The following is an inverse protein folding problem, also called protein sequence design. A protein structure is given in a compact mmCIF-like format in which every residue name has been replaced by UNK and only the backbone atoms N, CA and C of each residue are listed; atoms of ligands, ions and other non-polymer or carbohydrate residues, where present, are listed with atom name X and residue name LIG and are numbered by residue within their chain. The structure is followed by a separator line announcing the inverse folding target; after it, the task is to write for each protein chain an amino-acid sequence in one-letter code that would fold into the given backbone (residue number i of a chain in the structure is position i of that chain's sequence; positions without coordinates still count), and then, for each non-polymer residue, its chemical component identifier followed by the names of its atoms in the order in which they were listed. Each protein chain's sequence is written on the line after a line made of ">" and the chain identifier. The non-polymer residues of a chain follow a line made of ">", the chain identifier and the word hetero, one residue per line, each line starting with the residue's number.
data_IF_336327290722
#
_entry.id   IF_336327290722
#
_cell.length_a   1.000
_cell.length_b   1.000
_cell.length_c   1.000
_cell.angle_alpha   90.00
_cell.angle_beta   90.00
_cell.angle_gamma   90.00
#
_symmetry.space_group_name_H-M   'P 1'
#
loop_
_entity.id
_entity.type
_entity.pdbx_description
1 polymer ?
#
# COMPACT_ATOMS: atom_id res chain seq x y z
N UNK A 1 40.58 -8.58 17.31
CA UNK A 1 39.45 -7.52 17.56
C UNK A 1 39.74 -6.24 17.50
N UNK A 2 39.95 -5.67 16.84
CA UNK A 2 40.43 -4.00 16.72
C UNK A 2 39.31 -3.47 17.38
N UNK A 3 39.87 -2.81 18.28
CA UNK A 3 38.84 -1.61 19.32
C UNK A 3 39.12 -0.12 18.55
N UNK A 4 37.98 0.28 17.78
CA UNK A 4 37.79 1.11 17.12
C UNK A 4 37.45 1.88 17.85
N UNK A 5 38.70 2.95 18.26
CA UNK A 5 38.36 4.38 19.09
C UNK A 5 37.81 5.61 18.26
N UNK A 6 36.57 5.50 18.79
CA UNK A 6 35.45 6.61 18.34
C UNK A 6 36.52 7.89 18.63
N UNK A 7 36.25 9.07 18.08
CA UNK A 7 37.23 10.53 17.59
C UNK A 7 36.30 11.27 18.67
N UNK A 8 36.65 12.31 19.19
CA UNK A 8 36.31 13.33 20.01
C UNK A 8 35.39 14.01 20.03
N UNK A 9 35.08 14.24 18.94
CA UNK A 9 33.59 14.45 18.19
C UNK A 9 32.60 13.44 18.55
N UNK A 10 32.90 12.72 17.83
CA UNK A 10 31.18 11.12 18.10
C UNK A 10 31.60 10.94 19.44
N UNK A 11 32.53 11.03 20.47
CA UNK A 11 32.14 10.73 21.81
C UNK A 11 31.94 11.55 22.42
N UNK A 12 31.27 12.97 22.30
CA UNK A 12 31.11 14.36 22.99
C UNK A 12 29.64 14.00 22.28
N UNK A 13 29.41 13.74 21.18
CA UNK A 13 27.61 13.33 20.63
C UNK A 13 26.92 12.45 20.93
N UNK A 14 27.95 10.95 21.42
CA UNK A 14 26.95 9.74 21.93
C UNK A 14 26.74 10.67 23.79
N UNK A 15 27.97 11.04 23.94
CA UNK A 15 27.24 11.42 25.77
C UNK A 15 26.47 12.46 25.75
N UNK A 16 26.03 13.26 24.87
CA UNK A 16 24.56 14.00 24.33
C UNK A 16 23.85 13.08 24.56
N UNK A 17 24.00 12.43 23.40
CA UNK A 17 22.34 11.68 23.33
C UNK A 17 21.90 10.29 24.52
N UNK A 18 23.28 9.64 25.38
CA UNK A 18 22.74 9.26 26.11
C UNK A 18 22.55 10.20 27.55
N UNK A 19 22.61 11.23 27.65
CA UNK A 19 21.88 11.73 28.72
C UNK A 19 20.85 12.73 28.50
N UNK A 20 20.67 13.04 27.44
CA UNK A 20 18.97 13.33 26.41
C UNK A 20 17.96 12.03 26.96
N UNK A 21 18.56 10.63 26.83
CA UNK A 21 17.86 9.21 27.30
C UNK A 21 17.40 9.00 28.38
N UNK A 22 18.71 9.42 29.44
CA UNK A 22 18.76 9.34 31.01
C UNK A 22 17.63 10.22 31.10
N UNK A 23 17.21 11.61 30.98
CA UNK A 23 16.60 12.37 31.13
C UNK A 23 15.32 12.39 31.03
N UNK A 24 14.81 11.50 29.75
CA UNK A 24 13.84 11.63 29.35
C UNK A 24 13.49 9.68 29.97
N UNK A 25 14.11 9.65 31.40
CA UNK A 25 13.70 8.36 31.87
C UNK A 25 13.50 7.31 31.10
N UNK A 26 13.60 6.71 30.24
CA UNK A 26 13.78 5.70 29.29
C UNK A 26 14.05 4.35 30.18
N UNK A 27 12.85 3.25 30.15
CA UNK A 27 13.30 2.07 30.67
C UNK A 27 14.11 1.72 30.25
N UNK A 28 15.27 0.52 31.22
CA UNK A 28 16.80 0.38 30.36
C UNK A 28 16.60 -0.78 29.71
N UNK A 29 15.39 -1.73 29.52
CA UNK A 29 14.77 -2.76 28.99
C UNK A 29 14.90 -2.20 27.58
N UNK A 30 14.03 -1.00 27.31
CA UNK A 30 14.26 -0.33 25.90
C UNK A 30 15.61 0.12 25.43
N UNK A 31 16.71 0.58 26.06
CA UNK A 31 18.03 0.58 25.96
C UNK A 31 19.01 -0.12 25.44
N UNK A 32 18.53 -1.73 26.26
CA UNK A 32 19.42 -3.09 26.23
C UNK A 32 19.31 -3.32 24.56
N UNK A 33 17.56 -2.99 24.35
CA UNK A 33 16.97 -3.49 22.61
C UNK A 33 17.65 -3.12 21.74
N UNK A 34 17.04 -1.12 22.30
CA UNK A 34 18.12 -0.75 20.73
C UNK A 34 19.39 -0.86 20.89
N UNK A 35 20.01 -1.31 22.00
CA UNK A 35 22.07 -1.44 21.82
C UNK A 35 22.18 -2.90 21.26
N UNK A 36 21.22 -3.92 21.39
CA UNK A 36 21.09 -5.14 20.56
C UNK A 36 20.84 -5.32 19.27
N UNK A 37 19.77 -4.75 18.96
CA UNK A 37 19.94 -4.07 17.21
C UNK A 37 21.11 -2.95 16.57
N UNK A 38 21.42 -2.12 17.35
CA UNK A 38 21.93 -1.23 16.43
C UNK A 38 23.89 -2.50 16.14
N UNK A 39 23.90 -3.58 17.33
CA UNK A 39 25.39 -4.11 17.70
C UNK A 39 24.77 -5.48 16.46
N UNK A 40 23.71 -5.89 16.21
CA UNK A 40 23.56 -6.79 15.01
C UNK A 40 23.26 -6.15 14.23
N UNK A 41 22.80 -5.29 13.76
CA UNK A 41 22.61 -4.35 12.29
C UNK A 41 24.72 -3.79 12.53
N UNK A 42 25.69 -3.33 13.13
CA UNK A 42 26.84 -3.23 13.00
C UNK A 42 27.15 -4.56 12.84
N UNK A 43 27.12 -6.04 12.92
CA UNK A 43 27.89 -7.27 13.02
C UNK A 43 27.51 -7.50 11.21
N UNK A 44 26.12 -7.60 10.84
CA UNK A 44 26.00 -7.56 9.97
C UNK A 44 26.19 -6.90 8.40
N UNK A 45 26.47 -5.85 8.98
CA UNK A 45 27.07 -4.20 7.85
C UNK A 45 28.50 -4.15 7.65
N UNK A 46 29.35 -4.92 7.91
CA UNK A 46 30.97 -4.81 8.07
C UNK A 46 30.86 -3.34 7.48
N UNK A 47 30.89 -2.35 8.80
CA UNK A 47 31.95 -1.11 8.19
C UNK A 47 30.24 0.11 8.02
N UNK A 48 30.72 1.03 8.98
CA UNK A 48 29.87 2.45 8.93
C UNK A 48 30.39 3.26 7.84
N UNK A 49 29.71 3.80 6.77
CA UNK A 49 30.15 4.50 5.64
C UNK A 49 28.91 5.02 5.10
N UNK A 50 27.73 4.62 5.40
CA UNK A 50 26.60 4.95 4.59
C UNK A 50 25.28 5.40 5.54
N UNK A 51 25.79 5.67 6.81
CA UNK A 51 24.79 5.71 8.01
C UNK A 51 23.33 7.27 7.75
N UNK A 52 23.35 7.74 6.24
CA UNK A 52 22.70 9.02 5.98
C UNK A 52 21.73 8.04 4.81
N UNK A 53 21.85 7.08 4.21
CA UNK A 53 21.12 6.76 3.12
C UNK A 53 20.04 5.74 3.96
N UNK A 54 20.32 5.14 4.97
CA UNK A 54 19.38 4.57 5.55
C UNK A 54 17.71 5.09 6.64
N UNK A 55 18.60 6.77 6.71
CA UNK A 55 17.26 7.25 7.07
C UNK A 55 15.77 7.97 6.30
N UNK A 56 16.40 8.05 4.66
CA UNK A 56 15.48 8.11 3.70
C UNK A 56 14.75 6.90 3.33
N UNK A 57 15.08 5.23 3.72
CA UNK A 57 14.43 4.31 3.80
C UNK A 57 13.80 4.16 4.88
N UNK A 58 12.31 4.61 4.99
CA UNK A 58 11.20 3.90 5.46
C UNK A 58 11.28 2.55 5.81
N UNK A 59 11.80 2.20 6.87
CA UNK A 59 11.96 0.66 7.17
C UNK A 59 10.81 0.31 6.60
N UNK A 60 11.04 -0.92 5.93
CA UNK A 60 9.59 -1.59 5.95
C UNK A 60 9.60 -2.47 7.21
N UNK A 61 8.78 -1.92 7.88
CA UNK A 61 8.25 -2.07 9.53
C UNK A 61 7.35 -3.44 8.74
N UNK A 62 8.22 -4.90 9.36
CA UNK A 62 7.96 -6.07 9.09
C UNK A 62 6.55 -5.76 10.11
N UNK A 63 5.47 -6.44 9.56
CA UNK A 63 4.18 -6.58 10.29
C UNK A 63 3.83 -7.35 11.74
N UNK A 64 4.22 -6.07 12.13
CA UNK A 64 4.32 -6.17 13.75
C UNK A 64 2.92 -4.94 14.09
N UNK A 65 1.92 -5.64 14.01
CA UNK A 65 0.75 -5.15 14.95
C UNK A 65 -0.33 -5.78 14.26
N UNK A 66 -0.41 -7.17 14.01
CA UNK A 66 -1.51 -7.95 13.78
C UNK A 66 -2.23 -8.33 15.10
N UNK A 67 -2.86 -7.27 15.40
CA UNK A 67 -3.73 -7.72 16.70
C UNK A 67 -5.20 -7.41 15.81
N UNK A 68 -5.93 -8.71 16.00
CA UNK A 68 -6.94 -9.21 15.62
C UNK A 68 -8.25 -7.44 16.33
N UNK A 69 -7.74 -6.12 15.82
CA UNK A 69 -8.83 -5.55 16.05
C UNK A 69 -10.46 -5.32 16.35
N UNK A 70 -10.81 -6.16 15.32
CA UNK A 70 -12.08 -6.52 15.74
C UNK A 70 -12.62 -7.68 17.29
N UNK A 71 -11.79 -7.97 17.24
CA UNK A 71 -11.85 -8.74 19.17
C UNK A 71 -11.73 -7.27 19.89
N UNK A 72 -10.64 -6.53 19.57
CA UNK A 72 -9.94 -5.81 20.95
C UNK A 72 -11.29 -4.69 20.58
N UNK A 73 -11.74 -4.25 19.71
CA UNK A 73 -13.27 -3.23 19.51
C UNK A 73 -14.13 -3.98 20.09
N UNK A 74 -14.44 -5.21 19.93
CA UNK A 74 -15.89 -6.04 20.47
C UNK A 74 -15.37 -5.63 21.95
N UNK A 75 -14.36 -5.78 22.51
CA UNK A 75 -13.91 -5.91 24.14
C UNK A 75 -13.84 -4.65 24.53
N UNK A 76 -14.13 -3.50 23.66
CA UNK A 76 -14.07 -2.28 24.11
C UNK A 76 -12.81 -1.59 24.61
N UNK A 77 -11.69 -2.48 23.97
CA UNK A 77 -9.95 -1.84 24.20
C UNK A 77 -9.81 -1.07 22.77
N UNK A 78 -10.19 0.31 22.99
CA UNK A 78 -10.55 1.46 21.93
C UNK A 78 -10.18 2.58 22.68
N UNK A 79 -9.32 3.51 21.90
CA UNK A 79 -9.20 5.42 22.68
C UNK A 79 -10.47 5.83 22.45
N UNK A 80 -11.14 6.60 22.79
CA UNK A 80 -12.59 7.19 22.89
C UNK A 80 -13.83 6.69 23.09
N UNK A 81 -14.61 6.75 21.75
CA UNK A 81 -15.64 6.50 22.05
C UNK A 81 -16.33 5.90 20.49
N UNK A 82 -16.65 4.20 20.60
CA UNK A 82 -16.93 4.02 19.04
C UNK A 82 -18.30 5.06 18.50
N UNK A 83 -18.37 4.93 17.04
CA UNK A 83 -18.91 5.73 16.52
C UNK A 83 -18.80 7.25 16.39
N UNK A 84 -18.10 7.60 17.17
CA UNK A 84 -17.10 9.30 17.14
C UNK A 84 -16.14 9.41 16.77
N UNK A 85 -15.71 10.38 16.08
CA UNK A 85 -14.21 11.08 16.41
C UNK A 85 -13.91 11.89 17.36
N UNK A 86 -12.55 11.65 18.16
CA UNK A 86 -12.62 12.75 19.26
C UNK A 86 -11.12 12.97 18.06
N UNK A 87 -11.74 15.07 18.68
CA UNK A 87 -10.24 15.94 18.26
C UNK A 87 -9.75 16.62 19.39
N UNK A 88 -8.95 17.02 18.80
CA UNK A 88 -7.73 17.57 20.12
C UNK A 88 -8.84 18.76 20.83
N UNK A 89 -8.61 19.63 21.58
CA UNK A 89 -9.29 20.77 22.02
C UNK A 89 -8.92 22.35 21.00
N UNK A 90 -7.30 21.80 20.56
CA UNK A 90 -7.83 23.10 19.42
C UNK A 90 -8.08 22.66 18.45
N UNK A 91 -8.92 21.88 17.82
CA UNK A 91 -9.31 21.47 16.42
C UNK A 91 -8.17 20.74 15.76
N UNK A 92 -7.38 21.08 16.07
CA UNK A 92 -6.09 20.89 14.67
C UNK A 92 -5.61 19.40 14.90
N UNK A 93 -5.95 18.38 15.98
CA UNK A 93 -5.71 16.93 15.60
C UNK A 93 -6.84 16.01 15.94
N UNK A 94 -7.07 15.05 15.45
CA UNK A 94 -7.80 14.10 15.68
C UNK A 94 -7.22 13.03 16.01
N UNK A 95 -7.96 12.17 16.67
CA UNK A 95 -7.35 11.19 17.70
C UNK A 95 -7.83 9.80 16.92
N UNK A 96 -6.47 8.86 16.87
CA UNK A 96 -6.56 7.12 16.66
C UNK A 96 -7.15 6.23 17.61
N UNK A 97 -8.55 6.11 16.57
CA UNK A 97 -8.67 4.29 18.08
C UNK A 97 -8.49 3.59 18.43
N UNK A 98 -7.36 3.38 17.61
CA UNK A 98 -6.31 2.26 17.55
C UNK A 98 -5.39 2.16 19.12
N UNK A 99 -4.70 3.03 18.24
CA UNK A 99 -3.20 3.34 19.33
C UNK A 99 -3.30 5.05 20.24
N UNK A 100 -4.54 5.21 19.87
CA UNK A 100 -4.61 6.21 20.82
C UNK A 100 -3.62 7.73 20.46
N UNK A 101 -2.81 7.77 19.46
CA UNK A 101 -2.21 8.84 19.01
C UNK A 101 -2.99 9.89 18.11
N UNK A 102 -2.67 11.34 18.36
CA UNK A 102 -3.29 12.54 17.64
C UNK A 102 -2.40 13.14 16.68
N UNK A 103 -3.14 12.85 15.44
CA UNK A 103 -2.47 13.19 14.14
C UNK A 103 -3.19 14.35 13.16
N UNK A 104 -2.78 14.84 12.35
CA UNK A 104 -3.73 16.05 11.70
C UNK A 104 -5.04 15.19 10.68
N UNK A 105 -4.56 14.21 10.13
CA UNK A 105 -5.10 13.01 9.48
C UNK A 105 -4.96 11.73 9.58
N UNK A 106 -5.90 11.11 9.47
CA UNK A 106 -5.74 9.29 9.93
C UNK A 106 -5.53 8.89 8.17
N UNK A 107 -4.25 9.16 7.76
CA UNK A 107 -3.87 8.93 6.71
C UNK A 107 -3.81 6.70 6.08
N UNK A 108 -3.89 6.60 5.24
CA UNK A 108 -3.67 4.92 4.81
C UNK A 108 -2.43 4.39 5.11
N UNK A 109 -1.56 5.39 5.08
CA UNK A 109 0.00 4.67 5.52
C UNK A 109 -0.13 4.33 7.19
N UNK A 110 -0.31 5.19 7.88
CA UNK A 110 -1.15 5.28 9.11
C UNK A 110 -1.84 3.74 10.01
N UNK A 111 -3.20 3.88 9.19
CA UNK A 111 -4.23 2.07 8.97
C UNK A 111 -3.42 1.20 8.51
N UNK A 112 -2.71 1.37 7.39
CA UNK A 112 -1.94 0.21 7.22
C UNK A 112 -0.68 -0.25 8.04
N UNK A 113 -0.15 0.63 8.92
CA UNK A 113 0.31 0.12 10.59
C UNK A 113 -0.43 -1.02 11.26
N UNK A 114 -1.80 0.10 11.07
CA UNK A 114 -2.89 -1.64 12.50
C UNK A 114 -3.26 -2.33 11.17
N UNK A 115 -2.48 -2.97 10.18
CA UNK A 115 -3.08 -3.77 9.87
C UNK A 115 -4.51 -4.02 8.39
N UNK A 116 -5.08 -2.20 7.93
CA UNK A 116 -6.33 -1.57 7.61
C UNK A 116 -5.37 -1.42 6.19
N UNK A 117 -6.80 -1.86 4.72
CA UNK A 117 -5.92 -1.65 3.79
C UNK A 117 -6.48 -0.54 3.67
N UNK A 118 -8.11 0.23 3.66
CA UNK A 118 -8.50 1.33 3.46
C UNK A 118 -9.29 1.67 4.89
N UNK A 119 -9.51 3.43 4.51
CA UNK A 119 -10.52 4.25 5.68
C UNK A 119 -11.43 3.93 5.93
N UNK A 120 -12.26 3.05 4.58
CA UNK A 120 -13.67 2.27 4.73
C UNK A 120 -13.52 1.28 6.04
N UNK A 121 -12.47 0.27 5.93
CA UNK A 121 -12.48 -0.58 6.98
C UNK A 121 -12.24 -0.55 7.99
N UNK A 122 -11.60 1.03 8.54
CA UNK A 122 -11.31 1.38 9.43
C UNK A 122 -12.73 2.45 10.31
N UNK A 123 -13.29 2.72 9.61
CA UNK A 123 -14.82 2.97 9.91
C UNK A 123 -16.14 2.05 9.86
N UNK A 124 -15.71 1.04 9.49
CA UNK A 124 -16.82 -0.13 9.42
C UNK A 124 -16.35 -0.68 10.72
N UNK A 125 -15.02 -1.01 11.30
CA UNK A 125 -14.88 -1.65 12.28
C UNK A 125 -15.09 -0.78 13.67
N UNK A 126 -15.12 0.37 13.44
CA UNK A 126 -15.00 1.48 14.75
C UNK A 126 -16.76 1.64 14.68
N UNK A 127 -17.55 1.59 14.23
CA UNK A 127 -19.06 2.06 13.32
C UNK A 127 -19.07 3.07 13.27
N UNK A 128 -18.28 4.18 13.03
CA UNK A 128 -18.50 5.30 11.94
C UNK A 128 -19.03 5.48 10.78
N UNK A 129 -19.75 6.24 10.99
CA UNK A 129 -20.44 6.98 9.46
C UNK A 129 -19.42 6.97 8.15
N UNK A 130 -19.66 6.14 7.47
CA UNK A 130 -18.85 5.98 6.08
C UNK A 130 -18.57 7.41 5.32
N UNK A 131 -18.88 8.01 5.90
CA UNK A 131 -18.52 9.62 4.91
C UNK A 131 -17.84 10.39 5.89
N UNK A 132 -17.83 9.72 7.24
CA UNK A 132 -16.89 10.84 8.24
C UNK A 132 -15.66 11.18 7.65
N UNK A 133 -15.01 12.16 7.87
CA UNK A 133 -13.95 12.62 7.62
C UNK A 133 -12.86 12.31 8.90
N UNK A 134 -11.80 11.44 8.16
CA UNK A 134 -10.55 11.53 9.36
C UNK A 134 -9.61 12.15 9.25
N UNK A 135 -9.94 13.49 9.03
CA UNK A 135 -9.22 14.19 9.07
C UNK A 135 -9.58 15.66 10.19
N UNK A 136 -8.82 16.83 10.90
CA UNK A 136 -8.85 17.30 11.94
C UNK A 136 -9.94 18.53 11.14
N UNK A 137 -10.93 18.91 11.94
CA UNK A 137 -11.36 20.10 11.53
C UNK A 137 -10.90 21.28 10.92
N UNK A 138 -10.36 21.77 11.88
CA UNK A 138 -9.08 22.99 11.00
C UNK A 138 -7.95 22.52 9.92
N UNK A 139 -7.92 21.49 9.57
CA UNK A 139 -6.94 20.68 8.46
C UNK A 139 -8.10 20.59 7.02
N UNK A 140 -9.29 20.33 7.58
CA UNK A 140 -10.55 20.31 6.97
C UNK A 140 -11.03 21.64 5.87
N UNK A 141 -11.07 22.77 7.20
CA UNK A 141 -11.42 24.03 6.64
C UNK A 141 -10.44 24.84 5.32
N UNK A 142 -8.92 24.37 5.95
CA UNK A 142 -7.83 24.78 5.31
C UNK A 142 -8.12 24.25 3.97
N UNK A 143 -8.19 23.05 3.95
CA UNK A 143 -8.56 22.28 2.32
C UNK A 143 -9.76 22.65 1.87
N UNK A 144 -10.67 23.02 2.82
CA UNK A 144 -11.89 23.59 2.25
C UNK A 144 -11.93 24.84 1.15
N UNK A 145 -11.25 26.20 2.00
CA UNK A 145 -10.70 27.08 1.58
C UNK A 145 -9.16 27.13 -0.18
N UNK A 146 -8.60 25.91 0.23
CA UNK A 146 -7.54 26.10 -0.48
C UNK A 146 -8.46 25.52 -2.21
N UNK A 147 -9.42 24.77 -1.70
CA UNK A 147 -10.50 24.17 -2.82
C UNK A 147 -10.78 25.33 -3.24
N UNK A 148 -11.58 26.53 -2.72
CA UNK A 148 -12.24 27.21 -3.35
C UNK A 148 -11.49 28.07 -3.51
N UNK A 149 -10.06 28.69 -2.96
CA UNK A 149 -9.19 29.39 -3.82
C UNK A 149 -8.88 29.06 -5.20
N UNK A 150 -8.14 27.97 -5.03
CA UNK A 150 -7.59 26.98 -6.89
C UNK A 150 -9.23 27.34 -7.32
N UNK A 151 -9.93 27.79 -6.94
CA UNK A 151 -11.58 27.34 -7.90
C UNK A 151 -11.73 26.14 -8.25
N UNK A 152 -11.41 24.96 -7.73
CA UNK A 152 -11.08 23.54 -8.29
C UNK A 152 -12.94 23.13 -7.99
N UNK A 153 -13.85 23.96 -7.78
CA UNK A 153 -15.26 23.77 -8.08
C UNK A 153 -15.73 24.72 -9.40
N UNK A 154 -14.59 25.07 -10.29
CA UNK A 154 -14.88 25.50 -11.39
C UNK A 154 -15.30 23.70 -12.36
N UNK A 155 -14.12 22.79 -12.37
CA UNK A 155 -13.76 21.86 -12.48
C UNK A 155 -14.10 20.47 -11.75
N UNK A 156 -15.00 21.22 -10.97
CA UNK A 156 -16.08 19.97 -10.01
C UNK A 156 -16.89 19.88 -11.18
N UNK A 157 -16.93 19.32 -11.96
CA UNK A 157 -19.38 19.03 -13.02
C UNK A 157 -19.76 18.39 -11.90
N UNK A 158 -20.78 19.65 -11.74
CA UNK A 158 -21.77 19.04 -10.80
C UNK A 158 -22.85 18.17 -11.83
N UNK A 159 -22.38 17.10 -11.13
CA UNK A 159 -23.43 15.67 -11.97
C UNK A 159 -24.95 15.82 -10.99
N UNK A 160 -25.12 16.80 -10.10
CA UNK A 160 -26.12 17.11 -9.84
C UNK A 160 -26.88 18.30 -10.24
N UNK A 161 -26.43 18.33 -11.22
CA UNK A 161 -27.34 19.30 -12.48
C UNK A 161 -28.73 18.38 -13.14
N UNK A 162 -29.65 18.47 -12.67
CA UNK A 162 -30.74 17.67 -13.27
C UNK A 162 -30.30 18.31 -14.59
N UNK A 163 -30.27 16.90 -15.20
CA UNK A 163 -30.19 16.68 -16.94
C UNK A 163 -31.12 17.29 -17.63
N UNK A 164 -30.63 18.79 -17.51
CA UNK A 164 -31.93 19.73 -18.05
C UNK A 164 -31.91 20.12 -19.82
N UNK A 165 -30.05 19.20 -20.04
CA UNK A 165 -30.38 19.11 -21.54
C UNK A 165 -30.96 17.67 -21.52
N UNK A 166 -31.72 17.35 -22.34
CA UNK A 166 -32.55 16.09 -22.51
C UNK A 166 -31.56 15.20 -23.15
N UNK A 167 -32.19 14.13 -23.32
CA UNK A 167 -31.07 12.80 -23.74
C UNK A 167 -30.12 13.13 -24.20
N UNK A 168 -28.63 13.72 -23.94
CA UNK A 168 -27.38 14.14 -24.79
C UNK A 168 -27.15 12.81 -25.40
N UNK A 169 -27.29 13.97 -27.22
CA UNK A 169 -26.85 13.04 -28.27
C UNK A 169 -26.17 12.34 -28.47
N UNK A 170 -24.98 12.47 -27.89
CA UNK A 170 -23.98 11.26 -27.16
C UNK A 170 -24.04 9.92 -26.57
N UNK A 171 -24.96 10.25 -25.89
CA UNK A 171 -25.35 9.16 -24.96
C UNK A 171 -26.09 7.94 -25.15
N UNK A 172 -26.89 8.66 -26.23
CA UNK A 172 -27.70 7.68 -27.59
C UNK A 172 -27.14 6.90 -28.24
N UNK A 173 -26.06 6.54 -28.58
CA UNK A 173 -25.67 6.13 -29.88
C UNK A 173 -24.28 4.87 -28.99
N UNK A 174 -24.67 3.30 -29.95
CA UNK A 174 -23.89 2.67 -30.04
C UNK A 174 -22.46 2.84 -29.81
N UNK A 175 -22.41 4.43 -29.26
CA UNK A 175 -20.75 4.56 -29.98
C UNK A 175 -19.35 3.75 -29.07
N UNK A 176 -20.09 4.02 -27.13
CA UNK A 176 -19.14 3.51 -26.45
C UNK A 176 -18.90 1.91 -26.58
N UNK A 177 -19.81 1.27 -26.94
CA UNK A 177 -18.82 -0.24 -27.50
C UNK A 177 -18.49 -0.25 -28.47
N UNK A 178 -18.80 0.85 -29.56
CA UNK A 178 -17.98 0.88 -31.15
C UNK A 178 -16.69 1.13 -30.83
N UNK A 179 -16.41 2.25 -30.24
CA UNK A 179 -15.10 3.02 -29.79
C UNK A 179 -14.15 1.99 -29.16
N UNK A 180 -14.85 1.35 -28.15
CA UNK A 180 -13.86 0.50 -26.85
C UNK A 180 -13.31 -1.02 -28.14
N UNK A 181 -14.32 -1.51 -29.19
CA UNK A 181 -14.39 -2.61 -30.09
C UNK A 181 -13.34 -1.65 -31.19
N UNK A 182 -13.40 -0.60 -31.96
CA UNK A 182 -12.73 -0.31 -33.05
C UNK A 182 -11.38 0.19 -31.77
N UNK A 183 -10.73 0.75 -30.52
CA UNK A 183 -9.62 0.28 -30.27
C UNK A 183 -9.29 -0.73 -30.26
N UNK A 184 -10.12 -2.08 -29.62
CA UNK A 184 -9.73 -3.19 -29.58
C UNK A 184 -9.13 -3.53 -31.46
N UNK A 185 -10.07 -3.22 -32.17
CA UNK A 185 -9.88 -3.77 -33.87
C UNK A 185 -8.65 -3.17 -34.11
N UNK A 186 -7.86 -2.02 -33.67
CA UNK A 186 -7.22 -1.13 -34.32
C UNK A 186 -5.76 -1.38 -33.57
N UNK A 187 -5.94 -2.16 -32.49
CA UNK A 187 -4.65 -3.18 -31.34
C UNK A 187 -4.78 -4.52 -31.82
N UNK A 188 -5.55 -4.88 -32.42
CA UNK A 188 -5.22 -6.41 -33.04
C UNK A 188 -4.65 -5.59 -34.60
N UNK A 189 -5.20 -4.89 -35.37
CA UNK A 189 -4.78 -4.55 -37.02
C UNK A 189 -3.07 -4.18 -36.18
N UNK A 190 -2.81 -3.73 -36.01
CA UNK A 190 -1.53 -3.04 -34.86
C UNK A 190 -0.36 -3.92 -34.87
N UNK A 191 -1.16 -5.26 -34.57
CA UNK A 191 -0.59 -6.69 -33.62
C UNK A 191 0.19 -7.21 -34.90
N UNK A 192 -1.20 -7.58 -36.10
CA UNK A 192 -1.63 -8.37 -37.30
C UNK A 192 -0.60 -7.43 -37.99
N UNK A 193 -0.43 -6.36 -38.27
CA UNK A 193 1.12 -5.61 -38.75
C UNK A 193 2.32 -5.40 -38.16
N UNK A 194 2.16 -6.12 -37.30
CA UNK A 194 4.12 -5.96 -36.59
C UNK A 194 4.10 -4.60 -35.57
N UNK A 195 3.26 -3.56 -36.04
CA UNK A 195 4.14 -2.54 -35.23
C UNK A 195 3.85 -2.24 -34.15
N UNK A 196 3.52 -2.39 -33.25
CA UNK A 196 3.18 -2.79 -31.58
C UNK A 196 4.15 -4.25 -31.15
N UNK A 197 5.03 -2.89 -30.38
CA UNK A 197 5.70 -3.68 -29.64
C UNK A 197 5.13 -4.14 -28.16
N UNK A 198 4.68 -5.95 -28.62
CA UNK A 198 4.49 -6.63 -27.67
C UNK A 198 5.06 -6.22 -26.29
N UNK A 199 4.69 -6.16 -25.06
CA UNK A 199 5.28 -5.71 -23.83
C UNK A 199 6.27 -6.61 -23.38
N UNK A 200 6.01 -7.97 -24.12
CA UNK A 200 7.08 -9.33 -24.49
C UNK A 200 6.53 -10.23 -25.53
N UNK A 201 7.59 -10.36 -26.45
CA UNK A 201 7.20 -10.99 -27.20
C UNK A 201 7.10 -13.08 -27.10
N UNK A 202 5.65 -13.03 -28.07
CA UNK A 202 5.31 -15.10 -28.00
C UNK A 202 4.32 -15.32 -27.14
N UNK A 203 3.93 -14.82 -26.63
CA UNK A 203 2.74 -15.52 -25.20
C UNK A 203 1.24 -14.97 -26.45
N UNK A 204 0.25 -16.32 -26.16
CA UNK A 204 -0.99 -16.28 -26.71
C UNK A 204 -1.51 -15.11 -25.66
N UNK A 205 -2.56 -14.30 -26.78
CA UNK A 205 -3.38 -13.59 -26.28
C UNK A 205 -4.43 -13.56 -24.79
N UNK A 206 -4.83 -15.24 -24.72
CA UNK A 206 -5.40 -15.47 -23.90
C UNK A 206 -4.75 -15.72 -22.19
N UNK A 207 -3.46 -15.12 -22.82
CA UNK A 207 -2.23 -15.57 -21.24
C UNK A 207 -2.14 -14.18 -20.47
N UNK A 208 -2.51 -13.91 -19.36
CA UNK A 208 -1.56 -12.51 -19.01
C UNK A 208 -0.79 -12.85 -17.53
N UNK A 209 0.73 -12.90 -17.79
CA UNK A 209 1.38 -12.97 -17.05
C UNK A 209 1.16 -11.59 -16.11
N UNK A 210 1.22 -12.28 -14.48
CA UNK A 210 1.11 -11.16 -13.26
C UNK A 210 2.29 -11.24 -13.19
N UNK A 211 2.46 -10.12 -11.91
CA UNK A 211 3.99 -10.01 -11.41
C UNK A 211 3.91 -10.93 -10.17
N UNK A 212 5.24 -11.48 -9.52
CA UNK A 212 5.39 -12.49 -8.89
C UNK A 212 4.70 -13.84 -8.85
N UNK A 213 4.78 -14.58 -10.18
CA UNK A 213 5.13 -15.94 -10.75
C UNK A 213 3.38 -15.95 -10.54
N UNK A 214 2.34 -15.00 -10.45
CA UNK A 214 1.37 -15.33 -11.02
C UNK A 214 0.79 -14.92 -12.47
N UNK A 215 0.09 -15.94 -13.20
CA UNK A 215 -0.35 -15.66 -14.72
C UNK A 215 -2.17 -16.38 -14.67
N UNK A 216 -3.01 -15.77 -15.39
CA UNK A 216 -4.04 -15.40 -16.09
C UNK A 216 -3.91 -16.44 -17.47
N UNK A 217 -5.05 -17.22 -17.46
CA UNK A 217 -5.56 -17.91 -18.72
C UNK A 217 -6.70 -17.97 -18.26
N UNK A 218 -8.04 -17.60 -19.69
CA UNK A 218 -9.43 -17.12 -19.87
C UNK A 218 -9.86 -16.37 -18.65
N UNK A 219 -8.91 -15.21 -18.17
CA UNK A 219 -9.88 -14.57 -17.02
C UNK A 219 -9.33 -15.57 -15.71
N UNK A 220 -9.11 -16.30 -15.60
CA UNK A 220 -8.83 -17.06 -14.33
C UNK A 220 -7.59 -16.64 -13.78
N UNK A 221 -7.26 -16.09 -12.47
CA UNK A 221 -5.46 -16.22 -12.22
C UNK A 221 -5.36 -17.42 -11.67
N UNK A 222 -4.27 -17.78 -11.85
CA UNK A 222 -2.78 -19.14 -11.26
C UNK A 222 -1.87 -18.47 -10.52
N UNK A 223 -1.62 -19.22 -9.88
CA UNK A 223 -0.30 -18.91 -8.78
C UNK A 223 0.82 -20.01 -9.28
N UNK A 224 1.77 -19.66 -9.72
CA UNK A 224 2.96 -20.96 -9.47
C UNK A 224 3.39 -20.96 -8.54
N UNK A 225 3.98 -20.28 -7.41
CA UNK A 225 4.78 -19.59 -6.24
C UNK A 225 5.65 -18.44 -6.30
N UNK A 226 5.80 -17.79 -4.91
CA UNK A 226 6.59 -17.04 -4.63
C UNK A 226 7.66 -17.04 -5.10
N UNK A 227 8.05 -15.82 -5.66
CA UNK A 227 9.71 -15.85 -6.54
C UNK A 227 9.94 -17.00 -7.53
N UNK A 228 9.01 -17.31 -8.22
CA UNK A 228 9.34 -18.17 -9.50
C UNK A 228 9.43 -17.03 -10.53
N UNK A 229 10.71 -17.80 -11.53
CA UNK A 229 11.14 -17.18 -12.55
C UNK A 229 10.93 -17.75 -13.88
N UNK A 230 10.73 -17.42 -14.89
CA UNK A 230 10.30 -18.30 -16.23
C UNK A 230 9.50 -18.81 -16.26
N UNK A 231 8.53 -18.75 -16.20
CA UNK A 231 7.11 -19.41 -15.67
C UNK A 231 6.87 -19.64 -17.16
N UNK A 232 6.33 -20.52 -18.17
CA UNK A 232 5.80 -20.93 -18.89
C UNK A 232 4.51 -21.90 -19.08
N UNK A 233 3.67 -21.89 -19.81
CA UNK A 233 3.05 -22.69 -20.00
C UNK A 233 3.27 -24.04 -20.94
N UNK A 234 3.53 -25.16 -21.11
CA UNK A 234 3.28 -26.53 -21.80
C UNK A 234 2.12 -26.83 -22.45
N UNK A 235 1.28 -26.97 -21.65
CA UNK A 235 -0.15 -27.31 -22.86
C UNK A 235 -1.42 -26.65 -21.62
N UNK A 236 -2.34 -26.76 -22.50
CA UNK A 236 -4.05 -26.23 -22.19
C UNK A 236 -4.79 -27.14 -22.72
N UNK A 237 -5.38 -28.13 -22.00
CA UNK A 237 -6.08 -28.42 -22.43
C UNK A 237 -7.58 -28.53 -21.38
N UNK A 238 -8.73 -28.88 -21.85
CA UNK A 238 -10.19 -28.29 -21.22
C UNK A 238 -9.85 -28.19 -20.21
N UNK A 239 -9.47 -29.68 -19.34
CA UNK A 239 -9.55 -29.84 -17.90
C UNK A 239 -8.22 -29.36 -17.22
N UNK A 240 -6.96 -29.42 -17.86
CA UNK A 240 -6.06 -28.98 -17.50
C UNK A 240 -5.07 -28.26 -17.99
N UNK A 241 -4.09 -27.33 -17.09
CA UNK A 241 -2.75 -26.47 -17.23
C UNK A 241 -1.68 -26.87 -16.70
N UNK A 242 -0.88 -27.63 -17.70
CA UNK A 242 0.74 -27.52 -17.32
C UNK A 242 1.75 -26.45 -17.60
N UNK A 243 2.26 -26.11 -16.17
CA UNK A 243 3.19 -24.83 -16.34
C UNK A 243 4.19 -25.02 -16.00
N UNK A 244 5.27 -24.95 -16.51
CA UNK A 244 6.71 -25.35 -15.66
C UNK A 244 7.35 -23.57 -14.85
N UNK A 245 7.93 -23.47 -14.66
CA UNK A 245 9.00 -22.54 -14.16
C UNK A 245 10.09 -22.98 -13.05
N UNK A 246 11.12 -21.76 -12.39
CA UNK A 246 11.87 -22.08 -11.81
C UNK A 246 11.67 -21.53 -10.54
N UNK A 247 11.27 -22.52 -9.79
CA UNK A 247 11.50 -21.90 -8.51
C UNK A 247 12.96 -22.17 -7.42
N UNK A 248 13.19 -21.15 -6.41
CA UNK A 248 14.68 -21.15 -6.31
C UNK A 248 15.51 -21.80 -7.09
N UNK A 249 15.55 -21.64 -8.33
CA UNK A 249 16.38 -22.25 -8.62
C UNK A 249 16.62 -23.69 -9.32
N UNK A 250 15.44 -24.36 -8.69
CA UNK A 250 14.90 -25.91 -9.54
C UNK A 250 13.80 -25.71 -10.61
N UNK A 251 13.95 -26.11 -11.25
CA UNK A 251 12.68 -26.40 -12.42
C UNK A 251 11.89 -27.15 -11.92
N UNK A 252 10.52 -26.90 -11.87
CA UNK A 252 8.99 -27.05 -11.04
C UNK A 252 8.45 -27.22 -12.34
N UNK A 253 6.92 -28.36 -12.17
CA UNK A 253 5.98 -28.69 -13.10
C UNK A 253 5.28 -28.61 -12.08
N UNK A 254 4.21 -28.14 -12.58
CA UNK A 254 2.78 -27.60 -11.98
C UNK A 254 1.65 -27.74 -12.78
N UNK A 255 0.72 -28.88 -12.45
CA UNK A 255 -0.65 -28.80 -13.40
C UNK A 255 -1.83 -28.22 -12.71
N UNK A 256 -2.37 -27.49 -13.21
CA UNK A 256 -3.82 -26.97 -12.72
C UNK A 256 -5.30 -27.27 -13.20
N UNK A 257 -6.05 -27.99 -12.05
CA UNK A 257 -7.13 -27.99 -13.02
C UNK A 257 -8.09 -26.95 -13.24
N UNK A 258 -8.93 -27.22 -14.42
CA UNK A 258 -9.65 -25.72 -14.77
C UNK A 258 -11.19 -26.44 -13.89
N UNK A 259 -11.46 -25.35 -12.96
CA UNK A 259 -13.07 -25.94 -12.72
C UNK A 259 -13.72 -25.31 -13.84
N UNK A 260 -14.43 -26.09 -14.03
CA UNK A 260 -15.95 -25.66 -15.07
C UNK A 260 -16.55 -24.70 -14.68
#
# INVERSE_FOLDING_TARGET
>A
MGSLELNNDESSFLKSQVQTLVDLNVPTDILNRAESIVSLTKESLGIVGEGYALLGRKPKVDKLHYVEWEERVSNGQIFGEPGRVEFGDDGKTIRCHLCGGWFLQLTNTHLQAHGLESAKEYRELLGLNSNQGLISPKSGDKRSEISITRDTAQYLIDERGGFTGGPDPRRKGKRRLQTRLEIGDRYEDLRKKGTLRSYRSGDDPRIRHLVGGGFSVYEKSYYFGIGAKEVKILSIDDKEIVVKGIINGEEVTKTYRRKK
#
